data_IF_931171376315
#
_entry.id   IF_931171376315
#
_cell.length_a   1.000
_cell.length_b   1.000
_cell.length_c   1.000
_cell.angle_alpha   90.00
_cell.angle_beta   90.00
_cell.angle_gamma   90.00
#
_symmetry.space_group_name_H-M   'P 1'
#
loop_
_entity.id
_entity.type
_entity.pdbx_description
1 polymer ?
#
# COMPACT_ATOMS: atom_id res chain seq x y z
N UNK A 1 24.66 2.14 -8.16
CA UNK A 1 23.55 1.47 -9.17
C UNK A 1 22.49 1.75 -9.23
N UNK A 2 21.69 1.88 -10.16
CA UNK A 2 19.93 3.29 -9.43
C UNK A 2 19.07 1.84 -9.43
N UNK A 3 18.57 2.09 -8.35
CA UNK A 3 17.67 1.21 -7.34
C UNK A 3 16.38 1.12 -8.49
N UNK A 4 15.29 -0.19 -8.32
CA UNK A 4 14.27 0.25 -9.47
C UNK A 4 13.02 0.55 -8.33
N UNK A 5 12.32 1.70 -8.69
CA UNK A 5 11.34 2.30 -7.85
C UNK A 5 10.15 2.41 -8.52
N UNK A 6 9.44 2.38 -7.76
CA UNK A 6 7.87 2.17 -8.67
C UNK A 6 7.03 2.97 -8.60
N UNK A 7 6.55 3.21 -9.76
CA UNK A 7 6.03 4.38 -9.84
C UNK A 7 4.12 4.19 -10.09
N UNK A 8 3.71 4.40 -9.17
CA UNK A 8 2.05 4.62 -8.94
C UNK A 8 1.60 6.07 -9.63
N UNK A 9 0.46 5.92 -10.66
CA UNK A 9 -0.12 6.25 -11.41
C UNK A 9 -1.22 6.72 -10.84
N UNK A 10 -1.83 8.27 -11.25
CA UNK A 10 -2.61 8.74 -10.15
C UNK A 10 -3.59 9.64 -11.30
N UNK A 11 -4.40 10.16 -11.53
CA UNK A 11 -4.85 11.26 -11.99
C UNK A 11 -4.59 12.73 -11.85
N UNK A 12 -4.95 12.99 -10.35
CA UNK A 12 -4.16 14.17 -10.16
C UNK A 12 -3.95 14.34 -8.79
N UNK A 13 -3.87 13.00 -7.81
CA UNK A 13 -3.28 12.75 -6.32
C UNK A 13 -2.12 12.83 -6.13
N UNK A 14 -1.37 12.44 -6.89
CA UNK A 14 -0.19 12.22 -6.29
C UNK A 14 0.75 12.99 -5.05
N UNK A 15 0.42 14.13 -5.15
CA UNK A 15 0.74 14.94 -3.83
C UNK A 15 0.35 14.56 -2.66
N UNK A 16 -1.49 14.45 -2.69
CA UNK A 16 -1.55 14.28 -1.24
C UNK A 16 -1.59 12.46 -1.02
N UNK A 17 -1.61 11.66 -1.51
CA UNK A 17 -1.22 10.39 -1.70
C UNK A 17 0.08 10.05 -1.50
N UNK A 18 0.85 10.93 -1.84
CA UNK A 18 2.57 11.11 -1.34
C UNK A 18 2.66 11.47 0.06
N UNK A 19 2.12 12.84 0.45
CA UNK A 19 1.99 13.05 1.69
C UNK A 19 1.11 12.58 2.99
N UNK A 20 0.28 11.67 2.45
CA UNK A 20 -0.60 10.72 3.62
C UNK A 20 0.22 9.31 3.56
N UNK A 21 0.98 8.64 3.03
CA UNK A 21 1.88 7.62 2.99
C UNK A 21 2.67 7.76 3.64
N UNK A 22 3.61 9.36 3.47
CA UNK A 22 4.60 9.32 4.29
C UNK A 22 4.63 9.64 5.87
N UNK A 23 3.11 10.28 5.45
CA UNK A 23 2.20 10.21 7.22
C UNK A 23 1.82 8.82 8.43
N UNK A 24 1.66 7.99 7.14
CA UNK A 24 1.73 6.83 7.85
C UNK A 24 3.19 5.56 8.28
N UNK A 25 3.95 5.66 7.22
CA UNK A 25 4.95 4.50 7.62
C UNK A 25 6.24 5.72 8.38
N UNK A 26 7.11 4.63 8.93
CA UNK A 26 8.17 5.41 10.31
C UNK A 26 9.39 5.83 8.91
N UNK A 27 10.12 6.52 9.18
CA UNK A 27 11.60 6.55 8.44
C UNK A 27 11.15 6.72 6.60
N UNK A 28 10.01 8.30 6.84
CA UNK A 28 9.39 8.43 5.62
C UNK A 28 9.26 9.79 5.14
N UNK A 29 9.64 10.04 4.44
CA UNK A 29 9.30 11.97 3.71
C UNK A 29 9.83 11.93 1.95
N UNK A 30 8.77 13.73 1.99
CA UNK A 30 9.17 13.62 0.35
C UNK A 30 10.52 14.40 0.06
N UNK A 31 11.16 13.40 -1.23
CA UNK A 31 12.15 14.13 -1.21
C UNK A 31 12.06 15.26 -2.39
N UNK A 32 11.44 15.50 -3.17
CA UNK A 32 10.93 16.18 -4.06
C UNK A 32 9.72 16.33 -4.79
N UNK A 33 9.37 17.38 -5.03
CA UNK A 33 8.11 17.94 -6.00
C UNK A 33 8.53 18.68 -6.93
N UNK A 34 8.08 17.89 -8.54
CA UNK A 34 8.36 18.60 -9.83
C UNK A 34 6.98 18.95 -10.82
N UNK A 35 7.40 20.18 -10.71
CA UNK A 35 5.94 20.48 -11.80
C UNK A 35 6.17 20.12 -12.96
N UNK A 36 5.09 20.17 -13.90
CA UNK A 36 5.16 20.29 -15.19
C UNK A 36 5.19 21.67 -15.87
N UNK A 37 6.79 21.10 -16.71
CA UNK A 37 7.50 22.75 -17.48
C UNK A 37 7.12 23.09 -18.84
N UNK A 38 6.22 21.67 -19.78
CA UNK A 38 5.52 22.06 -20.59
C UNK A 38 4.51 21.27 -21.29
N UNK A 39 3.77 21.27 -22.24
CA UNK A 39 2.68 20.82 -22.45
C UNK A 39 2.88 19.08 -22.52
N UNK A 40 1.76 18.69 -22.45
CA UNK A 40 2.20 16.55 -22.64
C UNK A 40 1.02 16.12 -22.91
N UNK A 41 0.96 14.94 -23.27
CA UNK A 41 -0.06 14.15 -23.78
C UNK A 41 -1.51 14.00 -22.12
N UNK A 42 -0.57 14.28 -21.61
CA UNK A 42 -1.70 14.22 -19.77
C UNK A 42 -2.80 15.68 -19.68
N UNK A 43 -2.05 16.60 -20.45
CA UNK A 43 -3.07 17.82 -20.60
C UNK A 43 -3.16 18.43 -18.93
N UNK A 44 -2.05 18.64 -18.43
CA UNK A 44 -2.22 19.30 -16.99
C UNK A 44 -1.18 20.46 -17.01
N UNK A 45 -1.78 21.60 -16.64
CA UNK A 45 -1.57 22.66 -15.94
C UNK A 45 0.22 23.20 -15.99
N UNK A 46 0.96 23.86 -17.07
CA UNK A 46 2.12 23.54 -16.84
C UNK A 46 2.23 24.95 -15.33
N UNK A 47 2.99 24.06 -14.58
CA UNK A 47 3.32 24.36 -12.84
C UNK A 47 2.29 23.69 -12.29
N UNK A 48 1.82 22.97 -12.37
CA UNK A 48 0.69 21.39 -11.51
C UNK A 48 1.79 20.38 -11.00
N UNK A 49 1.77 19.76 -10.21
CA UNK A 49 2.42 19.05 -9.69
C UNK A 49 2.59 17.50 -11.41
N UNK A 50 3.70 17.58 -11.38
CA UNK A 50 3.63 16.69 -12.25
C UNK A 50 3.57 14.86 -11.29
N UNK A 51 5.08 15.05 -10.60
CA UNK A 51 5.56 14.12 -10.40
C UNK A 51 6.20 14.13 -8.52
N UNK A 52 5.86 13.34 -7.80
CA UNK A 52 6.39 13.39 -6.05
C UNK A 52 7.29 12.46 -6.13
N UNK A 53 8.83 12.43 -5.81
CA UNK A 53 9.52 11.72 -5.13
C UNK A 53 9.39 11.80 -3.99
N UNK A 54 9.40 10.42 -3.11
CA UNK A 54 9.43 10.37 -1.68
C UNK A 54 9.72 8.59 -1.19
N UNK A 55 10.15 8.82 0.12
CA UNK A 55 10.64 7.50 0.76
C UNK A 55 9.42 6.58 1.52
N UNK A 56 9.24 5.70 1.87
CA UNK A 56 8.30 4.94 2.93
C UNK A 56 9.37 3.97 3.56
N UNK A 57 9.39 4.03 4.80
CA UNK A 57 10.50 3.50 5.59
C UNK A 57 11.76 3.14 4.77
N UNK A 58 12.55 4.20 4.02
CA UNK A 58 13.45 4.13 3.28
C UNK A 58 13.58 2.96 1.64
N UNK A 59 12.29 2.91 1.53
CA UNK A 59 12.19 2.53 -0.13
C UNK A 59 11.71 3.67 -1.00
N UNK A 60 12.29 3.91 -1.77
CA UNK A 60 11.78 4.78 -3.07
C UNK A 60 10.52 4.64 -3.85
N UNK A 61 10.07 5.58 -3.87
CA UNK A 61 8.41 5.43 -4.64
C UNK A 61 8.49 6.66 -5.58
N UNK A 62 7.69 6.78 -6.66
CA UNK A 62 7.49 8.12 -7.24
C UNK A 62 6.08 7.84 -7.62
N UNK A 63 5.32 9.10 -6.98
CA UNK A 63 3.77 9.75 -7.61
C UNK A 63 3.96 10.21 -8.49
N UNK A 64 3.35 9.54 -9.78
CA UNK A 64 2.97 10.88 -10.76
C UNK A 64 1.48 11.17 -11.00
N UNK A 65 1.37 12.17 -11.39
CA UNK A 65 -0.03 12.80 -12.16
C UNK A 65 -0.30 12.56 -13.69
N UNK A 66 -0.18 11.40 -14.62
CA UNK A 66 -0.64 11.53 -14.91
C UNK A 66 -2.00 11.45 -16.09
N UNK A 67 -2.56 11.73 -15.61
CA UNK A 67 -3.88 11.36 -16.00
C UNK A 67 -4.80 10.59 -15.48
N UNK A 68 -6.24 10.13 -16.40
CA UNK A 68 -7.45 9.65 -16.09
C UNK A 68 -7.15 8.09 -16.77
N UNK A 69 -6.30 7.74 -17.69
CA UNK A 69 -5.74 6.98 -19.03
C UNK A 69 -6.09 5.86 -18.25
N UNK A 70 -4.90 5.79 -16.96
CA UNK A 70 -4.94 4.82 -16.28
C UNK A 70 -5.41 4.55 -14.92
N UNK A 71 -5.99 3.33 -14.45
CA UNK A 71 -6.00 3.00 -12.84
C UNK A 71 -5.49 1.96 -12.68
N UNK A 72 -5.25 2.22 -11.29
CA UNK A 72 -4.35 1.24 -9.88
C UNK A 72 -5.36 0.34 -10.11
N UNK A 73 -4.87 -1.12 -9.93
CA UNK A 73 -5.63 -2.05 -9.44
C UNK A 73 -5.01 -3.07 -8.71
N UNK A 74 -5.06 -4.35 -8.40
CA UNK A 74 -4.82 -5.29 -7.51
C UNK A 74 -3.80 -6.32 -8.11
N UNK A 75 -3.12 -6.13 -9.51
CA UNK A 75 -2.38 -6.84 -10.28
C UNK A 75 -0.87 -6.51 -9.45
N UNK A 76 -0.88 -5.20 -9.07
CA UNK A 76 -0.01 -5.22 -7.93
C UNK A 76 -0.33 -4.76 -6.49
N UNK A 77 0.66 -4.76 -5.36
CA UNK A 77 -0.33 -4.50 -4.12
C UNK A 77 1.64 -4.29 -3.38
N UNK A 78 1.73 -3.58 -2.41
CA UNK A 78 2.65 -3.11 -1.48
C UNK A 78 2.25 -4.13 -0.26
N UNK A 79 3.25 -4.91 0.39
CA UNK A 79 3.24 -5.26 1.42
C UNK A 79 3.55 -5.02 2.85
N UNK A 80 2.66 -4.76 3.68
CA UNK A 80 3.14 -4.20 4.91
C UNK A 80 3.31 -5.34 5.79
N UNK A 81 4.48 -5.47 6.18
CA UNK A 81 4.90 -6.88 7.33
C UNK A 81 4.90 -5.78 8.83
N UNK A 82 3.56 -6.26 9.62
CA UNK A 82 3.43 -5.99 10.75
C UNK A 82 3.92 -7.14 11.86
N UNK A 83 4.61 -6.74 12.97
CA UNK A 83 5.12 -7.47 14.32
C UNK A 83 4.04 -7.68 15.25
N UNK A 84 2.80 -7.21 15.49
CA UNK A 84 1.92 -7.17 16.15
C UNK A 84 0.59 -7.02 15.92
N UNK A 85 -0.87 -7.57 16.30
CA UNK A 85 -1.84 -7.04 16.12
C UNK A 85 -2.00 -5.35 15.90
N UNK A 86 -1.34 -5.12 16.81
CA UNK A 86 -1.81 -3.46 17.14
C UNK A 86 -1.17 -2.91 15.67
N UNK A 87 0.12 -3.24 15.54
CA UNK A 87 0.33 -2.99 14.08
C UNK A 87 -0.93 -2.79 12.89
N UNK A 88 -1.14 -4.11 12.89
CA UNK A 88 -2.23 -4.57 12.00
C UNK A 88 -3.70 -3.64 11.77
N UNK A 89 -4.16 -3.47 13.08
CA UNK A 89 -4.91 -2.64 13.53
C UNK A 89 -5.00 -1.56 12.97
N UNK A 90 -4.04 -0.78 13.29
CA UNK A 90 -3.20 0.95 12.78
C UNK A 90 -3.79 1.32 11.42
N UNK A 91 -2.58 0.30 10.50
CA UNK A 91 -2.56 0.25 9.13
C UNK A 91 -3.66 -0.27 8.83
N UNK A 92 -4.91 -1.09 8.89
CA UNK A 92 -6.01 -1.09 8.31
C UNK A 92 -6.83 -0.42 8.13
N UNK A 93 -6.85 0.11 9.70
CA UNK A 93 -7.69 1.23 9.74
C UNK A 93 -7.59 2.55 9.06
N UNK A 94 -6.66 2.80 8.79
CA UNK A 94 -5.83 3.82 7.13
C UNK A 94 -5.82 3.67 6.27
N UNK A 95 -5.79 2.60 5.96
CA UNK A 95 -5.46 1.80 4.81
C UNK A 95 -6.79 1.32 3.70
N UNK A 96 -7.28 0.11 5.15
CA UNK A 96 -8.55 0.05 4.28
C UNK A 96 -9.83 0.96 3.96
N UNK A 97 -10.14 1.58 2.64
CA UNK A 97 -11.03 2.02 2.48
C UNK A 97 -12.16 1.85 1.33
N UNK A 98 -12.13 0.83 0.89
CA UNK A 98 -12.79 0.14 0.02
C UNK A 98 -12.83 -1.33 0.67
N UNK A 99 -14.18 -1.29 1.09
CA UNK A 99 -14.90 -2.69 1.86
C UNK A 99 -14.91 -3.85 0.80
N UNK A 100 -15.70 -3.81 -0.41
CA UNK A 100 -15.21 -4.99 -0.74
C UNK A 100 -13.95 -5.34 -1.50
N UNK A 101 -12.85 -4.71 -1.58
CA UNK A 101 -11.33 -5.43 -2.11
C UNK A 101 -10.99 -5.86 -0.26
N UNK A 102 -11.55 -5.77 0.69
CA UNK A 102 -11.35 -6.75 2.05
C UNK A 102 -11.01 -8.11 1.58
N UNK A 103 -9.83 -8.68 1.88
CA UNK A 103 -9.58 -9.86 1.57
C UNK A 103 -8.42 -10.98 1.93
N UNK A 104 -7.79 -11.80 3.42
CA UNK A 104 -6.86 -12.25 3.42
C UNK A 104 -6.11 -10.94 3.59
N UNK A 105 -5.98 -10.38 4.38
CA UNK A 105 -5.28 -9.03 4.55
C UNK A 105 -4.91 -8.30 3.66
N UNK A 106 -5.27 -8.03 2.23
CA UNK A 106 -5.71 -7.22 1.20
C UNK A 106 -6.67 -5.97 1.71
N UNK A 107 -6.18 -5.23 1.36
CA UNK A 107 -7.23 -3.72 1.16
C UNK A 107 -7.17 -2.81 0.32
N UNK A 108 -7.74 -1.85 -0.40
CA UNK A 108 -7.37 -0.93 -1.16
C UNK A 108 -7.92 0.26 0.02
N UNK A 109 -6.78 1.71 -0.74
CA UNK A 109 -6.63 2.65 -0.07
C UNK A 109 -7.88 4.00 -1.10
N UNK A 110 -7.89 4.88 -0.12
CA UNK A 110 -9.02 5.88 -0.92
C UNK A 110 -8.18 6.19 -2.16
N UNK A 111 -7.23 5.82 -2.29
CA UNK A 111 -6.52 6.35 -4.12
C UNK A 111 -6.30 5.47 -4.90
N UNK A 112 -7.10 3.92 -4.79
CA UNK A 112 -7.06 2.71 -4.93
C UNK A 112 -6.02 2.03 -4.98
N UNK A 113 -4.99 2.87 -3.93
CA UNK A 113 -3.35 1.49 -4.35
C UNK A 113 -3.97 0.29 -3.43
N UNK A 114 -3.50 -1.31 -3.66
CA UNK A 114 -3.73 -1.78 -2.76
C UNK A 114 -2.34 -2.26 -2.18
N UNK A 115 -3.03 -2.86 -0.85
CA UNK A 115 -1.70 -2.98 -0.04
C UNK A 115 -2.30 -4.23 0.89
N UNK A 116 -1.22 -5.28 1.35
CA UNK A 116 -1.78 -6.39 2.15
C UNK A 116 -0.91 -6.18 3.74
N UNK A 117 -1.78 -6.26 4.24
CA UNK A 117 -1.25 -5.98 6.00
C UNK A 117 -1.15 -7.20 6.61
N UNK A 118 -0.17 -7.72 6.42
CA UNK A 118 0.42 -9.02 7.66
C UNK A 118 1.12 -9.47 8.29
N UNK A 119 0.92 -10.28 8.89
CA UNK A 119 1.73 -10.56 10.12
C UNK A 119 3.61 -10.70 9.79
N UNK A 120 4.88 -10.24 10.32
CA UNK A 120 6.05 -10.28 9.83
C UNK A 120 5.99 -12.32 9.72
N UNK A 121 5.02 -13.13 10.42
CA UNK A 121 5.79 -14.36 10.42
C UNK A 121 4.64 -15.03 9.92
N UNK A 122 3.84 -14.89 8.70
CA UNK A 122 2.40 -15.40 8.69
C UNK A 122 2.80 -16.56 7.43
N UNK A 123 4.38 -16.98 7.29
CA UNK A 123 4.49 -17.98 6.70
C UNK A 123 4.66 -19.14 7.70
N UNK A 124 4.53 -19.01 9.40
CA UNK A 124 4.37 -19.86 10.04
C UNK A 124 3.16 -20.12 10.31
N UNK A 125 2.46 -19.01 10.56
CA UNK A 125 1.06 -19.07 11.11
C UNK A 125 -0.02 -19.82 10.12
N UNK A 126 0.37 -19.64 8.97
CA UNK A 126 -0.43 -21.07 7.90
C UNK A 126 0.32 -21.89 7.18
N UNK A 127 1.24 -22.06 7.97
CA UNK A 127 1.59 -24.45 7.58
C UNK A 127 1.01 -25.19 7.33
N UNK A 128 -0.45 -24.76 7.52
CA UNK A 128 -1.12 -26.08 7.90
C UNK A 128 -2.44 -25.73 6.37
N UNK A 129 -2.97 -26.72 6.24
CA UNK A 129 -4.14 -26.81 5.45
C UNK A 129 -5.56 -25.84 6.45
N UNK A 130 -5.24 -26.28 7.95
CA UNK A 130 -6.76 -25.45 8.36
C UNK A 130 -6.12 -24.00 8.79
N UNK A 131 -4.92 -23.86 8.99
CA UNK A 131 -4.12 -22.00 8.93
C UNK A 131 -4.44 -21.51 7.82
N UNK A 132 -4.22 -22.83 6.57
CA UNK A 132 -4.19 -21.71 5.26
C UNK A 132 -5.82 -21.55 5.16
N UNK A 133 -7.09 -22.41 5.39
CA UNK A 133 -8.68 -21.88 5.06
C UNK A 133 -8.83 -21.42 6.04
N UNK A 134 -8.58 -20.76 7.34
CA UNK A 134 -8.86 -19.98 8.30
C UNK A 134 -8.26 -18.66 7.78
N UNK A 135 -7.51 -18.06 7.35
CA UNK A 135 -6.53 -17.21 7.19
C UNK A 135 -7.29 -16.94 5.38
N UNK A 136 -7.38 -17.48 5.07
CA UNK A 136 -8.22 -17.35 3.41
C UNK A 136 -9.89 -16.59 3.50
N UNK A 137 -10.18 -17.45 4.91
CA UNK A 137 -11.91 -16.58 5.05
C UNK A 137 -11.76 -15.31 5.84
N UNK A 138 -10.55 -14.85 6.07
CA UNK A 138 -10.41 -13.46 7.01
C UNK A 138 -10.67 -12.00 5.86
N UNK A 139 -10.91 -11.23 6.18
CA UNK A 139 -10.73 -9.24 5.94
C UNK A 139 -9.51 -9.42 6.51
N UNK A 140 -9.57 -8.74 7.49
CA UNK A 140 -8.53 -7.95 8.37
C UNK A 140 -7.84 -9.54 8.83
N UNK A 141 -6.48 -9.95 9.34
CA UNK A 141 -5.90 -10.64 10.29
C UNK A 141 -6.54 -10.47 11.34
N UNK A 142 -6.64 -11.68 11.81
CA UNK A 142 -6.45 -12.39 13.40
C UNK A 142 -5.50 -12.96 13.84
N UNK A 143 -4.37 -12.69 14.48
CA UNK A 143 -2.99 -13.05 14.65
C UNK A 143 -3.20 -14.14 15.35
N UNK A 144 -4.14 -13.32 16.74
CA UNK A 144 -4.56 -15.05 17.56
C UNK A 144 -5.30 -15.83 17.44
N UNK A 145 -6.59 -15.73 16.14
CA UNK A 145 -6.96 -16.47 15.76
C UNK A 145 -6.11 -17.81 15.09
N UNK A 146 -4.49 -17.40 14.20
CA UNK A 146 -3.71 -17.87 13.51
C UNK A 146 -3.11 -18.90 14.41
N UNK A 147 -2.59 -18.01 15.64
CA UNK A 147 -1.91 -19.16 16.17
C UNK A 147 -2.61 -19.98 17.05
N UNK A 148 -3.36 -20.16 17.72
CA UNK A 148 -4.62 -21.04 18.31
C UNK A 148 -4.46 -22.31 16.77
N UNK A 149 -4.83 -22.26 15.91
CA UNK A 149 -4.64 -22.97 14.99
C UNK A 149 -3.21 -23.86 14.62
N UNK A 150 -2.05 -22.77 15.22
CA UNK A 150 -0.52 -23.42 14.64
C UNK A 150 0.00 -24.16 15.64
N UNK A 151 -0.82 -24.01 17.25
CA UNK A 151 -0.50 -24.33 18.35
C UNK A 151 -0.80 -25.83 18.86
N UNK A 152 -2.49 -26.20 18.25
CA UNK A 152 -3.40 -27.25 18.14
C UNK A 152 -2.37 -28.42 17.81
N UNK A 153 -1.43 -28.35 17.37
CA UNK A 153 -0.36 -29.59 16.62
C UNK A 153 1.05 -29.96 17.41
#
# INVERSE_FOLDING_TARGET
MKTITPCLWFNNEAEEAAKYYVSLFPDSKIIETVPYISETPSDKPIGSVMLVNFELNGQPYTALNGGPLFKLNEAISFQVFCKDQAEIDRYWEKLSAVKESEQCGWCKDKFGVSWQIIPENIEKLIKSEAGIKLFMGMHKIDIEALKKIYEEK
#
